data_IF_880178057461
#
_entry.id   IF_880178057461
#
_cell.length_a   1.000
_cell.length_b   1.000
_cell.length_c   1.000
_cell.angle_alpha   90.00
_cell.angle_beta   90.00
_cell.angle_gamma   90.00
#
_symmetry.space_group_name_H-M   'P 1'
#
loop_
_entity.id
_entity.type
_entity.pdbx_description
1 polymer ?
#
# COMPACT_ATOMS: atom_id res chain seq x y z
N UNK A 1 9.74 -1.59 -19.69
CA UNK A 1 10.35 -2.54 -19.80
C UNK A 1 10.30 -4.05 -19.92
N UNK A 2 10.10 -5.04 -20.63
CA UNK A 2 9.67 -6.10 -20.47
C UNK A 2 10.54 -6.64 -19.81
N UNK A 3 10.49 -7.47 -18.88
CA UNK A 3 11.44 -8.40 -17.79
C UNK A 3 11.29 -10.21 -18.56
N UNK A 4 10.10 -10.63 -18.17
CA UNK A 4 10.16 -11.50 -19.61
C UNK A 4 9.71 -12.17 -20.67
N UNK A 5 10.05 -12.52 -21.74
CA UNK A 5 9.31 -12.89 -22.67
C UNK A 5 10.28 -14.53 -23.54
N UNK A 6 9.30 -15.47 -22.32
CA UNK A 6 8.92 -17.00 -22.75
C UNK A 6 8.55 -17.87 -23.61
N UNK A 7 8.53 -18.06 -24.54
CA UNK A 7 7.41 -18.99 -25.23
C UNK A 7 7.89 -20.41 -24.93
N UNK A 8 6.46 -20.80 -24.53
CA UNK A 8 7.14 -22.39 -24.16
C UNK A 8 6.03 -22.94 -25.00
N UNK A 9 6.06 -22.92 -26.34
CA UNK A 9 5.57 -23.68 -27.13
C UNK A 9 3.72 -23.03 -27.63
N UNK A 10 3.01 -23.23 -26.11
CA UNK A 10 1.74 -23.21 -25.57
C UNK A 10 1.26 -21.82 -25.09
N UNK A 11 2.12 -20.96 -23.71
CA UNK A 11 2.34 -19.96 -23.72
C UNK A 11 3.09 -18.75 -23.72
N UNK A 12 2.68 -17.36 -23.38
CA UNK A 12 3.76 -16.32 -23.75
C UNK A 12 3.04 -15.49 -21.96
N UNK A 13 3.90 -15.21 -21.33
CA UNK A 13 3.58 -14.23 -20.38
C UNK A 13 4.47 -13.20 -20.51
N UNK A 14 3.87 -12.00 -20.38
CA UNK A 14 4.46 -10.67 -20.40
C UNK A 14 4.28 -10.32 -18.80
N UNK A 15 4.87 -9.42 -18.48
CA UNK A 15 5.15 -7.90 -16.96
C UNK A 15 5.47 -6.75 -17.48
N UNK A 16 4.68 -5.57 -17.40
CA UNK A 16 4.19 -4.65 -17.34
C UNK A 16 4.87 -3.41 -15.86
N UNK A 17 5.26 -2.90 -15.67
CA UNK A 17 5.47 -1.78 -14.63
C UNK A 17 5.77 -0.34 -14.91
N UNK A 18 5.30 0.00 -16.37
CA UNK A 18 5.62 1.29 -17.25
C UNK A 18 4.14 1.38 -18.37
N UNK A 19 3.56 2.28 -18.27
CA UNK A 19 2.09 1.83 -19.30
C UNK A 19 3.10 2.01 -21.20
N UNK A 20 1.81 1.43 -21.39
CA UNK A 20 2.17 1.31 -23.39
C UNK A 20 1.58 0.66 -23.65
N UNK A 21 1.49 -0.07 -24.99
CA UNK A 21 0.86 -0.61 -25.53
C UNK A 21 1.09 -2.41 -25.54
N UNK A 22 0.23 -3.01 -25.68
CA UNK A 22 0.21 -4.73 -25.85
C UNK A 22 -0.22 -5.11 -26.39
N UNK A 23 0.83 -6.09 -27.44
CA UNK A 23 -0.04 -6.49 -29.14
C UNK A 23 -0.31 -8.27 -28.72
N UNK A 24 -1.08 -8.64 -28.91
CA UNK A 24 -1.61 -9.55 -28.94
C UNK A 24 -0.98 -10.70 -30.07
N UNK A 25 -0.50 -11.87 -29.76
CA UNK A 25 -0.26 -12.55 -30.25
C UNK A 25 -0.86 -13.83 -31.41
N UNK A 26 -0.92 -13.65 -32.50
CA UNK A 26 -2.05 -13.84 -33.72
C UNK A 26 -2.66 -15.60 -33.27
N UNK A 27 -2.05 -16.17 -32.59
CA UNK A 27 -1.82 -17.23 -32.22
C UNK A 27 -2.71 -17.63 -30.93
N UNK A 28 -2.81 -16.41 -30.22
CA UNK A 28 -3.54 -16.20 -28.43
C UNK A 28 -4.66 -16.91 -29.02
N UNK A 29 -5.46 -18.21 -27.97
CA UNK A 29 -6.95 -18.22 -27.60
C UNK A 29 -7.91 -17.67 -27.02
N UNK A 30 -6.53 -17.76 -25.56
CA UNK A 30 -7.20 -16.96 -24.47
C UNK A 30 -6.11 -16.27 -23.44
N UNK A 31 -6.69 -15.20 -22.90
CA UNK A 31 -5.82 -14.48 -21.89
C UNK A 31 -5.89 -14.50 -20.47
N UNK A 32 -4.96 -14.73 -19.71
CA UNK A 32 -4.97 -14.34 -18.13
C UNK A 32 -4.52 -13.11 -17.87
N UNK A 33 -5.21 -11.86 -17.33
CA UNK A 33 -4.51 -10.96 -16.84
C UNK A 33 -4.93 -10.69 -15.40
N UNK A 34 -3.53 -10.30 -14.79
CA UNK A 34 -3.39 -10.05 -13.32
C UNK A 34 -3.37 -8.41 -13.10
N UNK A 35 -3.99 -7.80 -12.26
CA UNK A 35 -3.89 -6.08 -12.36
C UNK A 35 -3.77 -5.67 -10.88
N UNK A 36 -2.53 -5.16 -10.75
CA UNK A 36 -2.94 -4.55 -9.48
C UNK A 36 -2.65 -2.65 -9.80
N UNK A 37 -3.69 -2.09 -9.27
CA UNK A 37 -3.45 -0.62 -8.69
C UNK A 37 -2.51 -0.51 -7.94
N UNK A 38 -2.05 1.57 -7.98
CA UNK A 38 -1.56 1.87 -7.22
C UNK A 38 -1.66 2.14 -5.73
N UNK A 39 -0.81 1.76 -4.69
CA UNK A 39 -0.91 2.30 -3.91
C UNK A 39 -1.00 3.18 -3.47
N UNK A 40 -1.53 3.94 -2.12
CA UNK A 40 -1.88 5.60 -1.62
C UNK A 40 -0.68 5.69 -0.95
N UNK A 41 -0.47 7.22 -0.75
CA UNK A 41 0.26 6.84 0.47
C UNK A 41 -0.26 7.45 1.61
N UNK A 42 0.90 7.27 2.33
CA UNK A 42 0.16 7.50 4.35
C UNK A 42 0.12 9.20 4.38
N UNK A 43 -0.29 9.35 5.43
CA UNK A 43 -0.68 10.92 5.42
C UNK A 43 0.25 11.03 7.17
N UNK A 44 1.00 12.64 7.01
CA UNK A 44 2.08 12.53 8.25
C UNK A 44 1.25 12.93 9.43
N UNK A 45 2.13 12.79 10.68
CA UNK A 45 1.79 13.49 11.77
C UNK A 45 1.74 15.12 12.04
N UNK A 46 0.77 15.33 12.73
CA UNK A 46 0.72 16.76 13.44
C UNK A 46 1.80 17.33 14.62
N UNK A 47 2.24 18.24 14.20
CA UNK A 47 2.80 18.68 15.22
C UNK A 47 1.89 19.62 16.23
N UNK A 48 2.49 19.57 17.12
CA UNK A 48 1.31 19.94 18.14
C UNK A 48 1.81 20.23 19.50
N UNK A 49 0.91 20.85 20.64
CA UNK A 49 1.48 20.28 22.18
C UNK A 49 1.38 18.83 22.48
N UNK A 50 2.09 18.79 23.53
CA UNK A 50 1.95 17.24 23.70
C UNK A 50 0.71 16.91 24.57
N UNK A 51 0.22 15.36 24.18
CA UNK A 51 -0.55 14.56 24.40
C UNK A 51 -1.67 14.90 23.19
N UNK A 52 -1.58 16.00 22.33
CA UNK A 52 -2.55 16.47 21.10
C UNK A 52 -2.11 16.25 19.55
N UNK A 53 -0.68 15.86 19.40
CA UNK A 53 -0.18 15.70 18.24
C UNK A 53 -0.23 13.94 17.97
N UNK A 54 -1.54 13.64 17.10
CA UNK A 54 -1.82 12.53 16.42
C UNK A 54 -0.53 11.98 15.37
N UNK A 55 -0.46 10.74 15.05
CA UNK A 55 0.72 10.78 13.91
C UNK A 55 -0.35 10.63 12.62
N UNK A 56 0.01 10.53 11.67
CA UNK A 56 -0.74 10.33 10.26
C UNK A 56 -1.53 8.87 10.26
N UNK A 57 -2.54 8.62 9.38
CA UNK A 57 -2.96 7.56 8.77
C UNK A 57 -2.35 7.13 7.57
N UNK A 58 -2.14 5.75 7.89
CA UNK A 58 -1.68 4.55 6.69
C UNK A 58 -3.19 5.10 5.67
N UNK A 59 -2.19 5.14 4.09
CA UNK A 59 -2.92 4.74 3.14
C UNK A 59 -3.62 3.33 2.78
N UNK A 60 -4.31 3.48 1.93
CA UNK A 60 -5.24 2.60 1.26
C UNK A 60 -4.09 1.72 0.31
N UNK A 61 -4.71 0.40 -0.08
CA UNK A 61 -3.55 -0.61 -1.01
C UNK A 61 -4.43 -0.31 -2.42
N UNK A 62 -3.34 -0.74 -3.62
CA UNK A 62 -4.39 -1.12 -4.39
C UNK A 62 -5.33 -1.79 -4.83
N UNK A 63 -6.44 -1.81 -5.83
CA UNK A 63 -7.10 -2.88 -5.81
C UNK A 63 -6.40 -3.92 -6.69
N UNK A 64 -6.84 -5.12 -6.93
CA UNK A 64 -6.46 -6.41 -7.85
C UNK A 64 -7.05 -6.48 -8.58
N UNK A 65 -6.88 -7.41 -9.74
CA UNK A 65 -7.75 -7.80 -10.60
C UNK A 65 -7.48 -8.91 -11.29
N UNK A 66 -7.67 -10.34 -11.37
CA UNK A 66 -8.00 -11.33 -12.24
C UNK A 66 -8.79 -11.94 -13.40
N UNK A 67 -8.54 -12.02 -14.09
CA UNK A 67 -9.36 -12.03 -15.64
C UNK A 67 -9.09 -13.41 -16.79
N UNK A 68 -9.51 -14.22 -16.73
CA UNK A 68 -9.72 -15.16 -17.99
C UNK A 68 -10.58 -15.41 -19.02
N UNK A 69 -9.74 -14.30 -19.86
CA UNK A 69 -11.00 -14.28 -20.84
C UNK A 69 -10.17 -14.60 -22.51
N UNK A 70 -11.51 -15.18 -23.73
CA UNK A 70 -11.07 -15.59 -24.81
C UNK A 70 -10.38 -14.34 -25.52
N UNK A 71 -9.63 -14.70 -26.20
CA UNK A 71 -8.67 -13.89 -27.14
C UNK A 71 -9.19 -13.03 -28.11
N UNK A 72 -10.36 -13.55 -28.50
CA UNK A 72 -11.40 -12.39 -29.63
C UNK A 72 -11.97 -11.32 -28.65
N UNK A 73 -12.21 -10.98 -26.97
CA UNK A 73 -12.46 -10.27 -26.41
C UNK A 73 -11.61 -9.20 -26.70
N UNK A 74 -10.20 -8.95 -27.35
CA UNK A 74 -9.03 -8.21 -27.47
C UNK A 74 -9.30 -7.85 -28.64
N UNK A 75 -8.61 -6.39 -29.24
CA UNK A 75 -8.25 -6.01 -30.47
C UNK A 75 -6.77 -6.96 -30.50
N UNK A 76 -5.54 -6.77 -32.00
CA UNK A 76 -4.79 -6.84 -32.00
C UNK A 76 -3.76 -5.96 -31.22
N UNK A 77 -3.72 -5.14 -30.77
CA UNK A 77 -3.65 -4.00 -29.49
C UNK A 77 -4.46 -3.52 -28.62
N UNK A 78 -3.77 -3.40 -27.37
CA UNK A 78 -4.54 -3.00 -26.23
C UNK A 78 -3.62 -2.34 -25.88
N UNK A 79 -3.96 -0.63 -25.79
CA UNK A 79 -3.53 0.00 -24.58
C UNK A 79 -3.76 0.19 -23.18
N UNK A 80 -2.62 0.34 -22.37
CA UNK A 80 -2.69 -0.17 -20.92
C UNK A 80 -2.08 0.77 -20.43
N UNK A 81 -2.82 0.89 -19.20
CA UNK A 81 -1.95 2.10 -17.70
C UNK A 81 -1.23 1.44 -16.64
N UNK A 82 0.02 1.61 -16.23
CA UNK A 82 0.71 1.20 -14.73
C UNK A 82 0.03 2.62 -13.68
N UNK A 83 -0.43 2.50 -12.97
CA UNK A 83 -0.59 3.08 -11.59
C UNK A 83 0.69 3.48 -11.28
N UNK A 84 1.12 4.52 -11.27
CA UNK A 84 2.40 5.28 -10.44
C UNK A 84 2.10 4.95 -8.77
N UNK A 85 3.54 5.30 -8.12
CA UNK A 85 3.22 5.23 -6.99
C UNK A 85 3.47 6.95 -6.28
N UNK A 86 2.73 6.60 -5.39
CA UNK A 86 1.74 8.08 -4.58
C UNK A 86 2.27 8.37 -3.80
N UNK A 87 3.01 9.25 -3.29
CA UNK A 87 3.52 9.95 -2.35
C UNK A 87 2.50 10.14 -1.31
N UNK A 88 3.52 9.83 0.02
CA UNK A 88 3.63 10.47 1.30
C UNK A 88 2.84 11.60 1.41
N UNK A 89 2.34 12.16 2.80
CA UNK A 89 1.93 13.47 3.00
C UNK A 89 3.78 13.87 3.77
N UNK A 90 3.76 15.02 3.45
CA UNK A 90 5.07 16.17 3.95
C UNK A 90 5.16 16.22 4.84
N UNK A 91 6.44 16.07 6.22
CA UNK A 91 6.27 16.37 7.65
C UNK A 91 6.19 17.84 7.56
N UNK A 92 5.32 18.13 9.23
CA UNK A 92 5.13 19.38 9.49
C UNK A 92 6.60 20.14 10.23
N UNK A 93 6.66 21.04 9.78
CA UNK A 93 8.01 21.51 10.43
C UNK A 93 6.98 23.52 11.43
N UNK A 94 5.95 23.98 11.21
CA UNK A 94 5.44 24.95 11.65
C UNK A 94 4.92 24.49 13.00
N UNK A 95 5.05 24.93 14.15
CA UNK A 95 4.39 24.76 15.38
C UNK A 95 2.30 24.57 15.55
N UNK A 96 2.13 23.58 16.13
CA UNK A 96 0.67 23.75 16.30
C UNK A 96 -0.07 23.69 14.87
N UNK A 97 0.66 23.01 14.22
CA UNK A 97 -0.07 22.37 12.79
C UNK A 97 -0.64 21.15 12.33
N UNK A 98 -2.31 20.63 11.71
CA UNK A 98 -2.19 19.50 11.46
C UNK A 98 -1.26 18.88 10.36
N UNK A 99 -1.32 17.56 9.98
CA UNK A 99 -0.46 16.85 9.79
C UNK A 99 -0.82 17.26 7.43
N UNK A 100 -0.53 16.46 6.80
CA UNK A 100 -0.62 17.00 5.40
C UNK A 100 -1.43 15.50 5.28
N UNK A 101 -2.23 15.46 4.10
CA UNK A 101 -2.67 14.29 3.80
C UNK A 101 -1.93 13.33 2.93
N UNK A 102 -1.58 12.36 2.91
CA UNK A 102 -1.01 11.67 1.59
C UNK A 102 -1.78 11.82 0.27
N UNK A 103 -1.21 10.83 -1.11
CA UNK A 103 -1.74 11.45 -2.15
C UNK A 103 -2.64 9.93 -2.70
N UNK A 104 -3.97 9.71 -3.36
CA UNK A 104 -4.45 8.49 -3.64
C UNK A 104 -3.40 7.64 -4.59
N UNK A 105 -3.68 6.63 -4.57
CA UNK A 105 -2.99 5.67 -5.56
C UNK A 105 -3.36 5.94 -7.31
N UNK A 106 -2.80 5.72 -7.92
CA UNK A 106 -3.16 5.38 -9.10
C UNK A 106 -3.68 4.14 -10.08
N UNK A 107 -4.87 4.26 -10.72
CA UNK A 107 -5.51 3.23 -11.49
C UNK A 107 -4.09 2.57 -12.08
N UNK A 108 -4.43 1.50 -12.59
CA UNK A 108 -3.66 0.56 -13.56
C UNK A 108 -4.73 -0.27 -14.50
N UNK A 109 -4.67 0.30 -15.61
CA UNK A 109 -5.73 -0.29 -17.15
C UNK A 109 -5.32 -0.95 -17.90
N UNK A 110 -6.10 -2.06 -18.68
CA UNK A 110 -6.00 -3.08 -19.75
C UNK A 110 -6.76 -2.67 -20.45
N UNK A 111 -6.79 -2.05 -21.64
CA UNK A 111 -8.00 -2.34 -22.49
C UNK A 111 -9.30 -1.66 -21.92
N UNK A 112 -10.43 -2.34 -21.46
CA UNK A 112 -11.87 -1.67 -20.43
C UNK A 112 -11.05 -2.45 -19.14
N UNK A 113 -10.67 -3.19 -18.96
CA UNK A 113 -10.22 -3.51 -17.48
C UNK A 113 -9.66 -2.62 -16.75
N UNK A 114 -10.32 -2.19 -15.52
CA UNK A 114 -9.59 -1.49 -14.12
C UNK A 114 -9.29 -2.25 -13.26
N UNK A 115 -8.28 -1.93 -12.71
CA UNK A 115 -7.66 -1.72 -10.93
C UNK A 115 -7.58 -0.71 -10.44
N UNK A 116 -8.62 -0.87 -9.63
CA UNK A 116 -8.66 0.92 -9.10
C UNK A 116 -7.42 1.59 -8.28
N UNK A 117 -7.13 2.48 -7.89
CA UNK A 117 -6.01 3.17 -6.69
C UNK A 117 -6.35 3.39 -5.38
N UNK A 118 -5.57 2.82 -4.50
CA UNK A 118 -5.52 3.34 -2.85
C UNK A 118 -6.46 4.54 -2.79
N UNK A 119 -7.22 4.55 -1.37
CA UNK A 119 -7.63 5.89 -1.05
C UNK A 119 -6.53 6.75 -0.28
N UNK A 120 -6.10 8.14 -0.20
CA UNK A 120 -5.07 8.51 0.56
C UNK A 120 -5.19 8.25 2.28
N UNK A 121 -3.96 8.29 2.69
CA UNK A 121 -3.74 7.99 4.25
C UNK A 121 -3.92 9.55 4.69
N UNK A 122 -5.02 9.80 5.85
CA UNK A 122 -5.90 11.57 6.67
C UNK A 122 -4.37 11.56 6.79
N UNK A 123 -4.39 12.89 7.29
CA UNK A 123 -3.52 13.81 8.01
C UNK A 123 -3.59 13.72 9.50
N UNK A 124 -2.60 13.55 10.42
CA UNK A 124 -2.34 13.71 11.71
C UNK A 124 -3.15 15.00 12.13
N UNK A 125 -4.13 15.51 13.06
CA UNK A 125 -4.79 16.38 14.05
C UNK A 125 -5.13 16.08 15.57
N UNK A 126 -5.87 17.14 16.07
CA UNK A 126 -5.98 17.37 17.37
C UNK A 126 -6.67 15.63 17.95
N UNK A 127 -7.35 15.02 17.13
CA UNK A 127 -8.21 13.84 17.49
C UNK A 127 -7.01 12.51 17.25
N UNK A 128 -7.62 11.52 17.61
CA UNK A 128 -7.15 10.22 16.77
C UNK A 128 -7.59 10.12 15.13
N UNK A 129 -6.48 9.83 14.88
CA UNK A 129 -6.82 9.35 13.00
C UNK A 129 -6.28 7.67 12.75
N UNK A 130 -7.56 7.64 12.46
CA UNK A 130 -7.99 6.21 11.77
C UNK A 130 -6.58 5.60 10.45
N UNK A 131 -6.15 4.55 10.27
CA UNK A 131 -5.52 4.38 9.02
C UNK A 131 -6.71 4.35 8.06
N UNK A 132 -6.36 4.75 6.95
CA UNK A 132 -7.43 4.78 5.61
C UNK A 132 -7.77 3.30 4.86
N UNK A 133 -8.71 2.51 4.91
CA UNK A 133 -9.00 1.54 4.69
C UNK A 133 -8.36 0.84 2.95
N UNK A 134 -8.65 0.01 2.51
CA UNK A 134 -7.59 -0.09 1.27
C UNK A 134 -8.59 -0.17 0.24
N UNK A 135 -8.04 -0.68 -1.18
CA UNK A 135 -8.46 -0.50 -2.33
C UNK A 135 -9.16 -2.22 -2.17
N UNK A 136 -10.63 -2.58 -3.26
CA UNK A 136 -10.87 -3.68 -3.28
C UNK A 136 -10.68 -4.27 -4.40
N UNK A 137 -10.88 -5.97 -4.31
CA UNK A 137 -10.40 -7.19 -5.37
C UNK A 137 -11.32 -7.00 -6.33
N UNK A 138 -11.29 -6.93 -7.11
CA UNK A 138 -12.49 -7.59 -8.42
C UNK A 138 -12.16 -8.96 -9.01
N UNK A 139 -12.52 -9.17 -8.84
CA UNK A 139 -12.75 -10.62 -9.52
C UNK A 139 -14.12 -11.05 -10.75
N UNK A 140 -14.07 -12.21 -11.61
CA UNK A 140 -15.13 -12.32 -12.53
C UNK A 140 -16.12 -13.20 -11.70
N UNK A 141 -15.92 -14.31 -10.51
CA UNK A 141 -16.05 -14.90 -10.36
C UNK A 141 -16.41 -15.52 -8.67
N UNK A 142 -15.76 -14.11 -7.94
CA UNK A 142 -16.37 -13.38 -6.12
C UNK A 142 -17.14 -12.43 -5.90
N UNK A 143 -17.77 -12.36 -5.27
CA UNK A 143 -18.41 -10.50 -4.59
C UNK A 143 -17.04 -9.69 -4.22
N UNK A 144 -17.04 -8.72 -4.16
CA UNK A 144 -15.55 -8.00 -3.64
C UNK A 144 -15.29 -8.13 -2.70
N UNK A 145 -13.67 -8.68 -2.69
CA UNK A 145 -13.15 -9.30 -1.26
C UNK A 145 -12.01 -7.79 -0.86
N UNK A 146 -12.55 -7.48 0.53
CA UNK A 146 -11.89 -5.92 1.17
C UNK A 146 -10.54 -6.36 1.20
N UNK A 147 -9.43 -5.31 0.97
CA UNK A 147 -8.12 -5.74 1.43
C UNK A 147 -7.73 -5.64 2.96
N UNK A 148 -7.11 -6.20 3.71
CA UNK A 148 -6.28 -6.26 4.79
C UNK A 148 -5.91 -4.59 5.26
N UNK A 149 -6.82 -3.99 6.19
CA UNK A 149 -5.83 -2.54 6.26
C UNK A 149 -4.76 -2.66 7.11
N UNK A 150 -3.92 -1.60 7.35
CA UNK A 150 -2.98 -1.54 8.01
C UNK A 150 -3.45 -1.51 9.72
N UNK A 151 -3.00 -1.44 10.63
CA UNK A 151 -3.54 -1.13 12.13
C UNK A 151 -3.61 0.69 12.18
N UNK A 152 -4.33 1.35 12.96
CA UNK A 152 -4.53 2.76 13.09
C UNK A 152 -3.40 2.89 14.15
N UNK A 153 -2.82 3.88 14.02
CA UNK A 153 -1.97 4.05 15.02
C UNK A 153 -3.07 4.83 16.40
N UNK A 154 -2.54 4.08 17.48
CA UNK A 154 -3.15 4.36 18.89
C UNK A 154 -1.98 4.63 20.15
N UNK A 155 -2.62 5.08 21.08
CA UNK A 155 -1.73 5.45 22.85
C UNK A 155 -1.41 4.06 23.19
N UNK A 156 -1.91 2.95 22.73
CA UNK A 156 -1.47 1.51 23.02
C UNK A 156 -2.30 0.87 21.80
N UNK A 157 -0.86 -0.16 21.82
CA UNK A 157 -1.11 -1.92 20.74
C UNK A 157 -2.12 -1.48 19.82
N UNK A 158 -2.12 -1.88 18.42
CA UNK A 158 -3.17 -2.05 17.74
C UNK A 158 -3.05 -2.96 16.93
N UNK A 159 -3.44 -4.63 16.84
CA UNK A 159 -3.45 -5.46 16.20
C UNK A 159 -4.14 -5.55 14.96
N UNK A 160 -3.35 -5.73 13.67
CA UNK A 160 -3.65 -5.93 12.67
C UNK A 160 -5.10 -6.06 12.06
N UNK A 161 -6.51 -5.19 11.31
CA UNK A 161 -7.85 -6.03 11.50
C UNK A 161 -7.47 -6.93 10.16
N UNK A 162 -7.44 -8.34 10.42
CA UNK A 162 -7.59 -9.10 9.54
C UNK A 162 -8.86 -9.16 8.56
N UNK A 163 -8.62 -8.68 7.50
CA UNK A 163 -10.29 -8.79 6.78
C UNK A 163 -9.58 -10.16 5.76
N UNK A 164 -9.91 -11.45 5.55
CA UNK A 164 -9.47 -12.60 5.07
C UNK A 164 -10.04 -12.80 3.28
N UNK A 165 -8.98 -13.46 3.03
CA UNK A 165 -8.61 -13.82 1.59
C UNK A 165 -8.29 -12.96 0.60
N UNK A 166 -6.91 -13.00 -0.14
CA UNK A 166 -6.70 -12.51 -1.50
C UNK A 166 -5.62 -12.67 -1.33
N UNK A 167 -4.88 -13.73 -1.53
CA UNK A 167 -3.43 -14.26 -2.04
C UNK A 167 -3.00 -12.85 -2.82
N UNK A 168 -3.46 -12.75 -3.92
CA UNK A 168 -3.22 -11.47 -4.93
C UNK A 168 -3.47 -10.28 -4.26
N UNK A 169 -4.00 -9.95 -3.47
CA UNK A 169 -4.51 -8.56 -2.78
C UNK A 169 -3.36 -8.13 -2.17
N UNK A 170 -2.86 -6.65 -2.94
CA UNK A 170 -1.85 -6.06 -1.65
C UNK A 170 -2.36 -5.09 -0.28
N UNK A 171 -1.96 -4.85 0.79
CA UNK A 171 -2.32 -4.71 1.91
C UNK A 171 -1.97 -3.03 2.48
N UNK A 172 -2.95 -2.25 3.19
CA UNK A 172 -3.04 -1.07 3.91
C UNK A 172 -1.91 -0.56 4.89
N UNK A 173 -1.49 0.15 4.79
CA UNK A 173 -0.14 1.05 5.72
C UNK A 173 -0.66 0.75 7.12
N UNK A 174 -0.06 0.91 7.78
CA UNK A 174 0.18 1.13 9.28
C UNK A 174 -0.43 2.77 9.37
N UNK A 175 -0.96 2.88 10.97
CA UNK A 175 -0.95 4.45 11.25
C UNK A 175 0.16 5.18 12.25
N UNK A 176 0.57 6.40 11.59
CA UNK A 176 1.66 6.71 12.38
C UNK A 176 0.98 6.88 14.15
N UNK A 177 2.36 6.82 15.29
CA UNK A 177 1.98 6.96 16.55
C UNK A 177 1.97 8.89 16.90
N UNK A 178 1.42 8.77 18.10
CA UNK A 178 1.60 10.73 18.17
C UNK A 178 2.45 10.62 19.14
N UNK A 179 2.84 11.73 19.06
CA UNK A 179 3.80 12.99 20.12
C UNK A 179 2.84 12.95 21.19
N UNK A 180 4.28 12.60 22.58
CA UNK A 180 3.95 12.84 23.80
C UNK A 180 5.25 12.75 24.47
N UNK A 181 5.56 13.53 25.64
CA UNK A 181 6.73 14.15 26.01
C UNK A 181 6.91 12.99 27.36
N UNK A 182 6.20 12.61 27.84
CA UNK A 182 6.40 11.19 28.63
C UNK A 182 6.32 9.86 28.35
N UNK A 183 5.36 9.37 27.43
CA UNK A 183 4.76 8.11 27.08
C UNK A 183 5.70 7.84 25.37
N UNK A 184 6.39 6.97 25.13
CA UNK A 184 7.08 7.02 24.03
C UNK A 184 5.82 6.48 23.30
N UNK A 185 5.50 6.46 22.22
CA UNK A 185 3.96 5.83 21.27
C UNK A 185 4.63 5.31 20.06
N UNK A 186 4.32 4.08 19.99
CA UNK A 186 4.25 3.85 18.57
C UNK A 186 3.50 3.45 17.62
N UNK A 187 3.99 3.31 16.34
CA UNK A 187 3.35 3.45 15.28
C UNK A 187 2.63 2.21 14.80
N UNK A 188 1.17 2.03 14.00
CA UNK A 188 1.01 0.89 13.94
C UNK A 188 1.79 -0.18 12.69
N UNK A 189 1.62 -1.76 13.16
CA UNK A 189 1.72 -2.70 11.95
C UNK A 189 1.80 -2.50 10.33
N UNK A 190 1.87 -2.70 9.08
CA UNK A 190 1.73 -2.51 7.90
C UNK A 190 0.72 -4.14 7.79
N UNK A 191 -0.21 -4.00 6.88
CA UNK A 191 -1.22 -5.40 6.93
C UNK A 191 -0.69 -6.46 6.81
N UNK A 192 -0.71 -7.95 6.66
CA UNK A 192 -0.28 -8.96 6.33
C UNK A 192 -0.72 -9.69 4.94
N UNK A 193 -0.31 -10.50 4.33
CA UNK A 193 -0.73 -11.69 3.51
C UNK A 193 -0.83 -12.36 3.78
N UNK A 194 -2.10 -13.30 4.18
CA UNK A 194 -2.59 -14.25 5.04
C UNK A 194 -3.37 -15.40 3.64
N UNK A 195 -3.56 -16.53 3.75
CA UNK A 195 -4.63 -17.52 3.76
C UNK A 195 -6.05 -17.75 4.22
N UNK A 196 -6.58 -18.20 4.18
CA UNK A 196 -7.79 -18.14 4.42
C UNK A 196 -8.05 -19.34 5.74
N UNK A 197 -6.91 -19.60 6.57
CA UNK A 197 -6.46 -19.81 7.97
C UNK A 197 -5.78 -18.91 8.80
N UNK A 198 -5.95 -18.04 8.32
CA UNK A 198 -5.06 -16.96 9.28
C UNK A 198 -3.59 -17.12 9.02
N UNK A 199 -3.21 -18.11 8.25
CA UNK A 199 -1.58 -18.45 8.16
C UNK A 199 -1.05 -17.00 7.61
N UNK A 200 0.36 -16.42 8.09
CA UNK A 200 1.02 -15.21 7.32
C UNK A 200 1.71 -15.87 6.69
N UNK A 201 1.92 -15.34 4.81
CA UNK A 201 2.17 -15.73 3.82
C UNK A 201 3.29 -14.73 3.53
N UNK A 202 3.33 -13.76 3.10
CA UNK A 202 4.16 -12.30 3.50
C UNK A 202 3.87 -11.26 5.21
N UNK A 203 4.58 -10.72 5.83
CA UNK A 203 4.58 -9.78 7.17
C UNK A 203 4.66 -8.60 6.40
N UNK A 204 3.32 -8.06 6.76
CA UNK A 204 3.59 -6.39 6.50
C UNK A 204 4.80 -5.41 7.27
N UNK A 205 4.78 -4.14 7.02
CA UNK A 205 5.66 -3.60 7.64
C UNK A 205 5.80 -3.24 9.45
N UNK A 206 6.92 -3.29 9.95
CA UNK A 206 6.85 -3.60 11.23
C UNK A 206 6.27 -2.01 11.69
N UNK A 207 5.71 -1.51 12.56
CA UNK A 207 5.50 -0.49 13.32
C UNK A 207 6.73 0.16 13.98
N UNK A 208 7.04 1.69 14.07
CA UNK A 208 8.13 1.91 14.46
C UNK A 208 7.60 2.75 16.07
N UNK A 209 8.94 2.11 16.57
CA UNK A 209 8.84 2.25 18.16
C UNK A 209 10.09 3.19 18.34
N UNK A 210 9.62 4.01 19.17
CA UNK A 210 10.43 5.35 19.87
C UNK A 210 11.53 4.76 21.15
N UNK A 211 11.38 4.04 21.35
CA UNK A 211 12.62 2.87 22.50
C UNK A 211 13.09 2.00 21.07
N UNK A 212 13.18 1.99 19.98
CA UNK A 212 14.38 1.14 18.93
C UNK A 212 14.09 2.18 17.72
N UNK A 213 13.71 1.31 16.42
CA UNK A 213 13.97 1.57 15.27
C UNK A 213 12.66 2.80 15.38
N UNK A 214 12.94 3.77 15.25
CA UNK A 214 11.39 5.16 15.38
C UNK A 214 10.47 5.00 14.09
N UNK A 215 11.34 4.93 13.03
CA UNK A 215 11.18 4.95 11.24
C UNK A 215 10.33 3.89 11.66
N UNK A 216 9.06 3.57 10.85
CA UNK A 216 8.23 2.69 10.31
C UNK A 216 8.96 1.96 9.32
N UNK A 217 8.82 0.25 9.06
CA UNK A 217 9.43 -0.39 8.28
C UNK A 217 8.90 -0.56 7.06
N UNK A 218 9.61 -1.12 5.82
CA UNK A 218 9.12 -0.87 4.45
C UNK A 218 8.03 -2.14 4.54
N UNK A 219 7.15 -2.18 3.56
CA UNK A 219 5.87 -3.48 3.42
C UNK A 219 7.15 -3.85 2.59
N UNK A 220 6.98 -5.64 2.47
CA UNK A 220 7.29 -6.53 0.95
C UNK A 220 6.77 -6.67 0.91
N UNK A 221 7.64 -6.34 -1.05
CA UNK A 221 7.18 -6.95 -1.86
C UNK A 221 6.33 -8.44 -2.43
N UNK A 222 5.91 -8.22 -3.75
CA UNK A 222 5.27 -10.14 -3.77
C UNK A 222 6.46 -10.82 -4.06
N UNK A 223 6.17 -12.12 -3.34
CA UNK A 223 6.88 -13.24 -4.03
C UNK A 223 7.40 -13.05 -5.61
N UNK A 224 8.28 -13.37 -5.16
CA UNK A 224 9.25 -14.05 -6.84
C UNK A 224 9.29 -15.63 -7.65
N UNK A 225 9.06 -16.37 -6.08
CA UNK A 225 9.62 -18.21 -5.56
C UNK A 225 8.39 -18.50 -4.90
N UNK A 226 7.97 -19.64 -5.14
CA UNK A 226 7.32 -20.24 -4.10
C UNK A 226 5.59 -20.42 -4.45
N UNK A 227 5.11 -20.10 -5.39
CA UNK A 227 4.13 -20.44 -5.96
C UNK A 227 3.43 -19.46 -6.24
N UNK A 228 3.47 -18.83 -5.17
CA UNK A 228 2.29 -17.57 -4.66
C UNK A 228 2.16 -16.34 -5.79
N UNK A 229 0.91 -15.75 -6.47
CA UNK A 229 0.86 -14.39 -7.08
C UNK A 229 0.42 -13.52 -6.49
N UNK A 230 1.05 -12.75 -5.72
CA UNK A 230 0.46 -11.78 -5.07
C UNK A 230 0.55 -9.90 -4.81
N UNK A 231 -0.32 -9.31 -4.35
CA UNK A 231 0.58 -8.02 -4.18
C UNK A 231 1.19 -7.90 -2.86
N UNK A 232 2.05 -6.46 -3.24
CA UNK A 232 2.81 -5.86 -1.92
C UNK A 232 1.97 -5.97 -0.45
N UNK A 233 2.61 -5.99 0.84
CA UNK A 233 2.06 -5.47 1.66
C UNK A 233 2.23 -4.23 2.11
N UNK A 234 1.59 -3.61 2.74
CA UNK A 234 1.52 -2.35 3.53
C UNK A 234 2.87 -1.95 4.07
N UNK A 235 3.65 -0.82 4.56
CA UNK A 235 4.54 -0.24 5.25
C UNK A 235 3.95 -0.17 6.46
N UNK A 236 4.96 -0.10 7.83
CA UNK A 236 4.56 -0.28 8.99
C UNK A 236 4.47 1.53 9.23
N UNK A 237 3.49 2.28 10.45
CA UNK A 237 3.83 3.22 10.60
C UNK A 237 5.04 3.92 11.49
N UNK A 238 5.07 5.40 11.55
CA UNK A 238 6.36 5.58 12.52
C UNK A 238 6.10 6.48 13.71
N UNK A 239 6.57 6.06 14.90
CA UNK A 239 6.55 5.88 16.47
C UNK A 239 6.83 7.57 16.20
N UNK A 240 5.64 7.64 17.57
CA UNK A 240 5.42 9.24 18.14
C UNK A 240 6.88 9.57 18.65
N UNK A 241 7.16 11.30 18.23
CA UNK A 241 7.97 11.90 19.02
C UNK A 241 8.06 11.89 20.71
N UNK A 242 9.08 12.13 21.12
CA UNK A 242 9.62 12.10 22.84
C UNK A 242 10.49 13.47 22.73
N UNK A 243 10.19 13.88 23.78
CA UNK A 243 11.16 15.31 24.10
C UNK A 243 12.34 14.94 23.51
N UNK A 244 12.51 16.75 22.37
CA UNK A 244 13.82 16.23 21.27
C UNK A 244 14.19 15.55 20.07
N UNK A 245 13.13 14.49 20.03
CA UNK A 245 13.37 13.62 18.61
C UNK A 245 12.33 13.71 17.41
N UNK A 246 12.00 13.91 16.58
CA UNK A 246 11.12 14.25 15.15
C UNK A 246 10.46 13.13 14.99
N UNK A 247 9.31 12.78 14.95
CA UNK A 247 8.34 12.31 14.75
C UNK A 247 9.04 11.16 13.54
N UNK A 248 8.75 9.67 13.81
CA UNK A 248 9.20 8.78 12.51
C UNK A 248 8.58 8.78 11.30
N UNK A 249 9.20 8.47 10.60
CA UNK A 249 9.15 8.29 9.28
C UNK A 249 7.90 7.29 9.11
N UNK A 250 6.75 7.13 8.00
CA UNK A 250 6.24 5.79 7.81
C UNK A 250 7.06 4.99 6.71
N UNK A 251 6.69 3.96 6.78
CA UNK A 251 7.48 2.99 5.93
C UNK A 251 6.69 2.89 4.34
N UNK A 252 7.26 2.62 3.57
CA UNK A 252 7.04 2.59 2.13
C UNK A 252 6.03 1.42 2.15
N UNK A 253 5.06 1.41 1.08
CA UNK A 253 4.50 0.07 0.86
C UNK A 253 5.71 -0.75 -0.22
N UNK A 254 5.27 -1.96 -0.19
CA UNK A 254 5.71 -3.33 -1.14
C UNK A 254 5.15 -3.15 -2.55
N UNK A 255 5.64 -3.50 -3.57
CA UNK A 255 5.39 -3.41 -4.62
C UNK A 255 5.13 -5.35 -4.65
N UNK A 256 3.65 -5.31 -5.98
CA UNK A 256 3.48 -4.07 -6.61
C UNK A 256 1.63 -3.72 -5.15
N UNK A 257 1.76 -2.70 -5.28
CA UNK A 257 -0.15 -2.14 -4.79
C UNK A 257 -0.12 -1.99 -3.88
N UNK A 258 0.84 -2.61 -2.38
CA UNK A 258 1.57 -1.95 -1.07
C UNK A 258 1.33 -0.49 -0.91
N UNK A 259 0.51 0.00 0.59
CA UNK A 259 0.21 1.46 0.55
C UNK A 259 1.54 2.15 1.74
N UNK A 260 1.32 3.07 0.93
CA UNK A 260 2.45 3.76 2.58
C UNK A 260 1.61 3.90 3.74
N UNK A 261 2.11 4.33 4.52
CA UNK A 261 1.74 4.43 6.26
C UNK A 261 2.10 5.99 6.72
N UNK A 262 1.35 5.67 7.94
CA UNK A 262 1.94 6.92 8.60
C UNK A 262 2.73 7.54 9.52
N UNK A 263 3.03 8.91 9.10
CA UNK A 263 4.11 9.36 10.17
C UNK A 263 4.02 10.01 11.38
N UNK A 264 4.64 9.56 11.76
CA UNK A 264 4.45 9.95 13.95
C UNK A 264 4.21 11.12 13.78
N UNK A 265 3.40 11.58 14.76
CA UNK A 265 3.32 12.96 15.72
C UNK A 265 4.44 13.66 16.01
N UNK A 266 4.69 15.38 16.04
CA UNK A 266 5.71 15.91 16.85
C UNK A 266 5.33 16.75 17.69
N UNK A 267 5.90 17.77 18.64
CA UNK A 267 5.87 18.16 19.57
C UNK A 267 6.48 19.86 19.88
N UNK A 268 5.23 20.33 19.74
CA UNK A 268 5.67 21.93 19.24
C UNK A 268 6.88 22.18 20.09
N UNK A 269 7.79 23.35 19.32
CA UNK A 269 8.85 24.20 19.87
C UNK A 269 10.11 22.65 20.03
N UNK A 270 9.84 21.09 19.68
CA UNK A 270 10.58 20.31 20.14
C UNK A 270 10.77 19.99 19.55
N UNK A 271 10.22 19.19 18.24
CA UNK A 271 10.79 18.22 17.24
C UNK A 271 9.32 18.60 16.15
N UNK A 272 9.46 18.10 14.76
CA UNK A 272 9.05 18.21 13.80
C UNK A 272 8.11 16.79 13.70
N UNK A 273 7.32 16.96 12.74
CA UNK A 273 6.42 15.52 12.63
C UNK A 273 7.27 14.25 11.71
N UNK A 274 6.87 13.70 11.94
CA UNK A 274 6.85 12.33 10.85
C UNK A 274 6.40 12.44 9.45
N UNK A 275 6.91 12.42 8.38
CA UNK A 275 6.43 12.37 7.01
C UNK A 275 5.71 10.87 6.44
N UNK A 276 4.78 10.65 6.14
CA UNK A 276 4.05 9.17 5.38
C UNK A 276 5.01 8.77 4.45
N UNK A 277 5.06 7.48 4.62
CA UNK A 277 5.16 6.35 3.61
C UNK A 277 4.52 6.67 2.20
N UNK A 278 5.25 6.21 1.21
CA UNK A 278 4.88 6.52 0.00
C UNK A 278 4.13 4.92 -0.38
N UNK A 279 3.39 5.15 -1.52
CA UNK A 279 2.75 4.15 -1.69
C UNK A 279 2.78 3.51 -3.29
N UNK A 280 3.17 2.22 -3.25
CA UNK A 280 3.87 1.41 -4.55
C UNK A 280 3.31 1.77 -5.24
N UNK A 281 3.51 1.74 -6.97
CA UNK A 281 3.19 1.06 -8.08
C UNK A 281 2.41 -0.24 -8.04
N UNK A 282 1.56 0.16 -9.16
CA UNK A 282 0.77 -1.10 -9.94
C UNK A 282 1.53 -2.23 -10.72
N UNK A 283 0.80 -2.88 -11.19
CA UNK A 283 1.95 -3.87 -12.12
C UNK A 283 0.59 -4.91 -12.87
N UNK A 284 0.95 -5.02 -14.21
CA UNK A 284 0.19 -5.90 -15.11
C UNK A 284 1.00 -7.11 -15.28
N UNK A 285 0.25 -8.55 -15.50
CA UNK A 285 1.00 -9.49 -15.81
C UNK A 285 0.21 -9.75 -16.85
N UNK A 286 0.04 -10.46 -18.05
CA UNK A 286 -0.29 -10.96 -19.12
C UNK A 286 0.05 -12.33 -19.37
N UNK A 287 -0.62 -13.43 -19.52
CA UNK A 287 -0.47 -14.72 -19.68
C UNK A 287 -1.35 -14.73 -21.14
N UNK A 288 -0.55 -15.00 -22.28
CA UNK A 288 -1.25 -15.54 -23.27
C UNK A 288 -1.35 -17.18 -23.48
N UNK A 289 -2.22 -17.73 -24.01
CA UNK A 289 -2.37 -19.54 -24.24
C UNK A 289 -2.74 -19.32 -25.40
N UNK A 290 -2.49 -20.77 -26.36
CA UNK A 290 -1.60 -20.88 -27.59
C UNK A 290 -2.63 -22.17 -28.27
#
# INVERSE_FOLDING_TARGET
MVLRNSINGSTKVSTFTSSGTWTKDSRTQWVEVFLWGGGAGGGSGRKGSSTVSSGGGGGGSGGAGYYTIPASFFGDTESYSVGASANGGVAQTTDNTNGNAGTSGNNTTFGNLISTGGNPGNAGTTTNTSASSGGNLYTEFAPSIAASTGTGGTIASSTSVQAVVGNILPTGGGGGGGGDTGTARSGGSGGNITNANSIVKITGGSGGIETGTLNGGNGNSALTTGGLVSGGTGGGGGGGAKAGTTGGTGGNGGFPGGAGSGGGGGISSQANSGAGGTGAAGKIIIIEHF
#
